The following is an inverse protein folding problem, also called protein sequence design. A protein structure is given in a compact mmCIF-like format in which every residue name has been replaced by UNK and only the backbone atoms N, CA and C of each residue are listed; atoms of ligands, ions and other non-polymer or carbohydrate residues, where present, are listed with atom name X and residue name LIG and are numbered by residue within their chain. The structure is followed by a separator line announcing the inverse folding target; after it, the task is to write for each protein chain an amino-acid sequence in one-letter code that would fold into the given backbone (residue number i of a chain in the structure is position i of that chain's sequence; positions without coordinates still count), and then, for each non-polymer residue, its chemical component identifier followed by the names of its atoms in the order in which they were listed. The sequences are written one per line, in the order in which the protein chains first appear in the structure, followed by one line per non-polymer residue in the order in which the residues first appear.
data_IF_890083248546
#
_entry.id   IF_890083248546
#
_cell.length_a   1.000
_cell.length_b   1.000
_cell.length_c   1.000
_cell.angle_alpha   90.00
_cell.angle_beta   90.00
_cell.angle_gamma   90.00
#
_symmetry.space_group_name_H-M   'P 1'
#
loop_
_entity.id
_entity.type
_entity.pdbx_description
1 polymer ?
#
# COMPACT_ATOMS: atom_id res chain seq x y z
N UNK A 1 19.95 18.63 7.34
CA UNK A 1 18.43 19.33 8.01
C UNK A 1 17.70 18.66 8.62
N UNK A 2 17.88 18.55 10.18
CA UNK A 2 17.69 17.87 10.89
C UNK A 2 15.76 18.67 11.32
N UNK A 3 15.01 17.91 11.38
CA UNK A 3 13.55 18.48 12.23
C UNK A 3 13.31 17.56 13.51
N UNK A 4 13.41 18.47 14.41
CA UNK A 4 12.91 18.14 16.01
C UNK A 4 11.95 18.76 16.13
N UNK A 5 10.62 18.08 16.36
CA UNK A 5 9.53 18.29 17.43
C UNK A 5 10.02 17.70 18.55
N UNK A 6 9.73 18.58 19.60
CA UNK A 6 9.60 17.72 21.10
C UNK A 6 8.65 16.24 21.10
N UNK A 7 7.77 16.60 20.36
CA UNK A 7 6.51 15.52 20.22
C UNK A 7 6.77 14.51 19.43
N UNK A 8 7.74 14.36 18.55
CA UNK A 8 7.65 13.62 17.36
C UNK A 8 8.93 13.05 17.39
N UNK A 9 9.14 11.66 16.68
CA UNK A 9 10.34 10.94 16.70
C UNK A 9 11.47 11.62 15.60
N UNK A 10 12.43 11.88 15.52
CA UNK A 10 13.50 12.62 15.05
C UNK A 10 13.28 12.48 13.01
N UNK A 11 13.50 13.57 12.35
CA UNK A 11 13.18 13.42 10.68
C UNK A 11 14.36 14.52 10.28
N UNK A 12 15.94 13.62 9.50
CA UNK A 12 16.77 14.14 9.34
C UNK A 12 16.45 13.80 7.70
N UNK A 13 16.94 14.69 6.85
CA UNK A 13 17.68 15.00 5.54
C UNK A 13 18.81 15.03 5.66
N UNK A 14 19.40 14.38 4.64
CA UNK A 14 21.11 15.37 4.71
C UNK A 14 21.07 14.99 3.20
N UNK A 15 21.23 16.47 2.43
CA UNK A 15 21.44 17.25 1.17
C UNK A 15 22.80 16.83 0.45
N UNK A 16 22.68 15.59 -0.40
CA UNK A 16 23.94 15.15 -1.06
C UNK A 16 24.26 14.00 -1.92
N UNK A 17 24.91 13.82 -2.30
CA UNK A 17 25.87 12.24 -2.87
C UNK A 17 25.53 10.95 -1.36
N UNK A 18 24.89 9.80 -1.91
CA UNK A 18 25.00 9.20 -0.96
C UNK A 18 25.86 8.01 -0.24
N UNK A 19 26.68 8.46 -1.16
CA UNK A 19 28.10 7.53 -0.93
C UNK A 19 28.76 9.04 0.12
N UNK A 20 29.13 10.06 0.10
CA UNK A 20 29.30 10.88 0.66
C UNK A 20 28.88 11.01 2.02
N UNK A 21 27.47 11.01 1.70
CA UNK A 21 26.55 11.30 3.32
C UNK A 21 26.42 10.19 4.28
N UNK A 22 26.81 8.74 3.28
CA UNK A 22 26.64 7.33 4.17
C UNK A 22 27.74 7.66 5.04
N UNK A 23 29.09 7.84 4.85
CA UNK A 23 30.27 7.58 5.62
C UNK A 23 29.96 8.80 7.08
N UNK A 24 28.80 10.03 6.94
CA UNK A 24 28.62 10.46 8.28
C UNK A 24 27.74 10.55 9.13
N UNK A 25 27.30 9.20 8.66
CA UNK A 25 26.27 7.83 9.72
C UNK A 25 27.45 7.02 10.39
N UNK A 26 26.98 6.78 11.72
CA UNK A 26 27.45 6.15 12.95
C UNK A 26 27.44 4.67 12.66
N UNK A 27 28.11 4.14 12.96
CA UNK A 27 28.44 2.70 12.24
C UNK A 27 27.77 1.86 13.42
N UNK A 28 27.19 1.14 13.03
CA UNK A 28 26.01 -0.03 13.97
C UNK A 28 25.16 0.38 14.74
N UNK A 29 24.34 1.52 13.79
CA UNK A 29 23.63 3.12 14.62
C UNK A 29 22.28 2.48 13.93
N UNK A 30 21.68 1.69 12.64
CA UNK A 30 20.65 2.21 11.68
C UNK A 30 20.06 0.44 12.18
N UNK A 31 18.62 0.60 12.71
CA UNK A 31 18.08 -0.60 12.71
C UNK A 31 17.37 -0.81 11.30
N UNK A 32 16.99 -0.52 10.65
CA UNK A 32 16.01 -0.85 9.30
C UNK A 32 16.63 -0.09 8.03
N UNK A 33 17.13 -0.62 6.95
CA UNK A 33 17.57 0.06 6.01
C UNK A 33 16.45 -0.09 4.57
N UNK A 34 15.95 0.94 4.05
CA UNK A 34 14.72 0.89 2.98
C UNK A 34 15.68 1.56 2.04
N UNK A 35 16.01 0.90 0.74
CA UNK A 35 16.68 1.58 -0.24
C UNK A 35 15.74 1.37 -1.86
N UNK A 36 15.89 2.68 -2.34
CA UNK A 36 15.14 2.36 -3.56
C UNK A 36 16.24 3.09 -5.10
N UNK A 37 16.91 2.52 -5.11
CA UNK A 37 18.22 2.88 -5.32
C UNK A 37 17.84 3.28 -7.30
N UNK A 38 18.84 3.97 -8.22
CA UNK A 38 18.30 3.90 -9.40
C UNK A 38 18.46 2.68 -10.23
N UNK A 39 17.45 2.98 -11.13
CA UNK A 39 17.12 1.29 -12.11
C UNK A 39 17.97 1.38 -13.01
N UNK A 40 18.33 2.97 -13.98
CA UNK A 40 19.63 2.92 -14.83
C UNK A 40 18.33 2.57 -16.04
N UNK A 41 17.07 3.08 -16.10
CA UNK A 41 16.36 2.51 -17.27
C UNK A 41 15.92 3.96 -18.34
N UNK A 42 16.14 5.15 -17.43
CA UNK A 42 16.10 6.55 -17.97
C UNK A 42 16.72 6.14 -19.78
N UNK A 43 16.29 6.09 -20.97
CA UNK A 43 16.97 5.80 -22.24
C UNK A 43 15.52 6.31 -23.20
N UNK A 44 14.93 7.42 -22.65
CA UNK A 44 13.87 8.23 -23.45
C UNK A 44 12.73 7.68 -23.68
N UNK A 45 12.75 6.45 -23.29
CA UNK A 45 11.02 5.86 -23.40
C UNK A 45 10.03 6.37 -22.92
N UNK A 46 8.78 5.51 -23.85
CA UNK A 46 7.12 6.36 -23.38
C UNK A 46 6.62 5.33 -22.70
N UNK A 47 6.13 6.34 -21.43
CA UNK A 47 5.19 5.19 -20.75
C UNK A 47 3.38 6.18 -20.54
N UNK A 48 2.45 5.48 -20.62
CA UNK A 48 1.32 6.22 -20.11
C UNK A 48 0.89 6.66 -18.75
N UNK A 49 0.39 7.89 -18.64
CA UNK A 49 0.16 8.02 -17.05
C UNK A 49 -0.96 8.61 -17.40
N UNK A 50 -2.26 8.00 -16.73
CA UNK A 50 -3.72 9.09 -16.59
C UNK A 50 -3.74 8.78 -18.13
N UNK A 51 -4.13 7.51 -18.58
CA UNK A 51 -4.12 8.01 -20.62
C UNK A 51 -3.72 8.65 -21.25
N UNK A 52 -2.30 9.31 -20.81
CA UNK A 52 -1.68 10.39 -21.59
C UNK A 52 -0.21 9.81 -22.09
N UNK A 53 0.49 10.15 -23.04
CA UNK A 53 1.43 9.06 -22.94
C UNK A 53 2.89 10.30 -22.48
N UNK A 54 3.41 10.07 -21.95
CA UNK A 54 4.41 10.68 -20.79
C UNK A 54 6.15 10.19 -21.35
N UNK A 55 6.65 11.03 -21.14
CA UNK A 55 8.11 10.32 -21.06
C UNK A 55 8.89 9.72 -20.03
N UNK A 56 9.49 8.35 -20.25
CA UNK A 56 10.25 8.50 -19.12
C UNK A 56 11.54 8.42 -18.66
N UNK A 57 11.68 9.68 -19.13
CA UNK A 57 12.97 10.12 -18.39
C UNK A 57 13.06 10.67 -16.84
N UNK A 58 13.38 10.42 -16.30
CA UNK A 58 13.45 10.52 -14.61
C UNK A 58 14.35 11.39 -13.88
N UNK A 59 15.33 11.84 -14.85
CA UNK A 59 16.44 12.46 -14.88
C UNK A 59 17.62 11.97 -14.88
N UNK A 60 18.85 12.75 -15.15
CA UNK A 60 20.18 12.27 -15.22
C UNK A 60 20.90 11.46 -14.12
N UNK A 61 20.45 11.37 -12.75
CA UNK A 61 20.77 10.22 -11.90
C UNK A 61 20.28 8.95 -12.09
N UNK A 62 19.46 8.41 -12.88
CA UNK A 62 18.54 7.18 -13.77
C UNK A 62 19.34 6.86 -15.69
N UNK A 63 20.58 7.89 -15.76
CA UNK A 63 20.60 7.32 -16.82
C UNK A 63 21.33 6.11 -17.20
N UNK A 64 21.40 5.36 -17.80
CA UNK A 64 22.00 4.25 -18.01
C UNK A 64 23.73 4.20 -18.28
N UNK A 65 24.06 3.30 -17.31
CA UNK A 65 25.73 3.13 -17.50
C UNK A 65 25.98 1.36 -17.97
N UNK A 66 27.40 1.43 -18.14
CA UNK A 66 27.58 -0.47 -18.10
C UNK A 66 27.35 -0.99 -17.61
N UNK A 67 27.03 -2.36 -17.87
CA UNK A 67 26.71 -3.59 -16.46
C UNK A 67 28.29 -3.42 -15.62
N UNK A 68 29.28 -2.97 -16.05
CA UNK A 68 30.55 -2.66 -14.77
C UNK A 68 29.99 -1.34 -13.80
N UNK A 69 29.87 -0.48 -14.41
CA UNK A 69 29.46 0.86 -13.56
C UNK A 69 28.28 1.01 -12.95
N UNK A 70 27.42 -0.16 -13.21
CA UNK A 70 26.00 -0.19 -12.41
C UNK A 70 25.97 -0.93 -11.17
N UNK A 71 26.96 -2.49 -11.50
CA UNK A 71 27.45 -3.16 -10.60
C UNK A 71 28.80 -3.00 -9.57
N UNK A 72 29.73 -1.61 -9.44
CA UNK A 72 30.40 -0.85 -8.95
C UNK A 72 29.45 -0.26 -8.32
N UNK A 73 28.37 0.56 -8.55
CA UNK A 73 27.70 1.40 -8.28
C UNK A 73 26.86 0.85 -6.44
N UNK A 74 26.56 0.13 -7.61
CA UNK A 74 25.27 -1.23 -6.34
C UNK A 74 26.66 -1.32 -4.81
N UNK A 75 27.88 -2.27 -5.48
CA UNK A 75 28.54 -2.60 -4.52
C UNK A 75 29.08 -1.82 -3.43
N UNK A 76 29.40 -0.28 -3.98
CA UNK A 76 29.80 0.67 -2.89
C UNK A 76 28.71 1.16 -1.81
N UNK A 77 27.73 1.43 -2.35
CA UNK A 77 26.65 1.75 -1.26
C UNK A 77 26.25 0.30 -0.37
N UNK A 78 25.96 -0.34 -0.90
CA UNK A 78 25.59 -1.84 -0.14
C UNK A 78 26.89 -1.97 0.83
N UNK A 79 27.52 -1.63 0.43
CA UNK A 79 28.61 -2.00 1.35
C UNK A 79 29.39 -0.95 2.34
N UNK A 80 28.99 0.61 2.19
CA UNK A 80 29.00 1.49 3.34
C UNK A 80 27.64 0.84 3.97
N UNK A 81 26.12 0.81 3.84
CA UNK A 81 25.02 0.67 4.37
C UNK A 81 25.32 -0.66 5.20
N UNK A 82 26.23 -1.65 4.88
CA UNK A 82 26.27 -2.45 5.83
C UNK A 82 27.26 -2.47 6.69
N UNK A 83 27.95 -1.43 7.28
CA UNK A 83 28.67 -0.91 8.43
C UNK A 83 27.08 -0.04 9.26
N UNK A 84 26.37 0.36 8.86
CA UNK A 84 25.30 1.35 9.52
C UNK A 84 24.63 0.46 10.10
N UNK A 85 24.28 -0.63 9.63
CA UNK A 85 23.54 -1.56 10.11
C UNK A 85 24.14 -1.58 11.71
N UNK A 86 22.93 -2.48 12.52
CA UNK A 86 22.99 -3.12 13.80
C UNK A 86 23.19 -4.11 13.17
N UNK A 87 23.65 -5.34 14.19
CA UNK A 87 23.87 -6.57 14.06
C UNK A 87 23.04 -7.48 13.82
N UNK A 88 21.98 -6.64 14.19
CA UNK A 88 20.18 -7.90 14.01
C UNK A 88 19.73 -6.59 12.88
N UNK A 89 20.22 -5.83 12.48
CA UNK A 89 19.62 -5.37 11.38
C UNK A 89 19.29 -5.66 10.20
N UNK A 90 18.59 -4.98 9.57
CA UNK A 90 17.97 -5.66 7.90
C UNK A 90 17.88 -4.82 6.62
N UNK A 91 18.28 -4.95 5.60
CA UNK A 91 17.77 -3.78 4.58
C UNK A 91 16.87 -4.53 3.49
N UNK A 92 16.49 -3.39 3.36
CA UNK A 92 15.31 -4.10 2.19
C UNK A 92 15.31 -3.17 1.11
N UNK A 93 15.66 -3.83 -0.39
CA UNK A 93 16.18 -3.16 -1.30
C UNK A 93 14.90 -3.36 -2.77
N UNK A 94 13.86 -2.46 -3.19
CA UNK A 94 13.47 -2.07 -4.14
C UNK A 94 14.19 -2.07 -5.52
N UNK A 95 13.15 -3.07 -6.63
CA UNK A 95 13.77 -3.12 -7.98
C UNK A 95 12.83 -3.64 -8.81
N UNK A 96 13.52 -3.65 -10.16
CA UNK A 96 13.14 -4.71 -10.90
C UNK A 96 13.80 -5.56 -11.76
N UNK A 97 13.31 -6.22 -12.43
CA UNK A 97 13.97 -7.46 -13.05
C UNK A 97 15.03 -6.83 -13.97
N UNK A 98 15.09 -5.59 -14.31
CA UNK A 98 16.27 -5.14 -14.97
C UNK A 98 17.54 -4.81 -14.28
N UNK A 99 17.18 -4.80 -12.85
CA UNK A 99 18.42 -3.83 -11.82
C UNK A 99 18.34 -5.28 -10.76
N UNK A 100 17.34 -5.92 -10.30
CA UNK A 100 17.40 -6.56 -8.80
C UNK A 100 18.66 -8.01 -9.04
N UNK A 101 19.26 -8.43 -9.95
CA UNK A 101 20.23 -9.03 -10.20
C UNK A 101 21.42 -8.67 -9.69
N UNK A 102 21.75 -7.75 -10.01
CA UNK A 102 22.91 -7.28 -10.25
C UNK A 102 23.05 -6.88 -8.30
N UNK A 103 21.58 -6.00 -7.59
CA UNK A 103 21.91 -6.17 -6.49
C UNK A 103 22.06 -7.31 -5.37
N UNK A 104 21.23 -8.15 -6.02
CA UNK A 104 21.36 -9.80 -5.29
C UNK A 104 23.00 -10.24 -5.32
N UNK A 105 23.56 -10.08 -6.36
CA UNK A 105 25.15 -10.16 -6.90
C UNK A 105 25.85 -9.46 -5.82
N UNK A 106 25.67 -8.67 -5.77
CA UNK A 106 26.15 -7.43 -4.73
C UNK A 106 26.35 -7.89 -2.73
N UNK A 107 25.02 -8.04 -2.72
CA UNK A 107 24.64 -8.71 -1.39
C UNK A 107 25.28 -9.88 -1.23
N UNK A 108 25.17 -10.84 -1.93
CA UNK A 108 26.22 -11.96 -1.56
C UNK A 108 27.46 -12.15 -1.38
N UNK A 109 28.17 -11.08 -2.35
CA UNK A 109 29.56 -10.69 -1.96
C UNK A 109 29.84 -10.03 -0.91
N UNK A 110 29.11 -9.11 -0.34
CA UNK A 110 29.32 -8.35 0.96
C UNK A 110 28.88 -9.25 1.86
N UNK A 111 28.42 -10.53 1.81
CA UNK A 111 28.42 -11.16 3.36
C UNK A 111 26.75 -11.14 3.63
N UNK A 112 25.66 -10.76 3.14
CA UNK A 112 24.44 -10.40 3.61
C UNK A 112 24.09 -11.74 3.41
N UNK A 113 23.35 -12.31 4.46
CA UNK A 113 21.83 -12.58 4.15
C UNK A 113 20.90 -13.04 3.53
N UNK A 114 20.46 -12.98 2.02
CA UNK A 114 19.20 -12.86 1.60
C UNK A 114 18.18 -13.76 2.95
N UNK A 115 17.08 -13.11 2.63
CA UNK A 115 15.71 -14.04 3.44
C UNK A 115 14.92 -14.26 2.52
N UNK A 116 14.42 -13.42 2.06
CA UNK A 116 12.96 -13.15 0.97
C UNK A 116 13.55 -12.32 -0.49
N UNK A 117 13.03 -12.47 -1.63
CA UNK A 117 12.45 -11.41 -2.63
C UNK A 117 11.19 -12.03 -2.98
N UNK A 118 10.63 -10.46 -2.59
CA UNK A 118 9.07 -10.01 -2.07
C UNK A 118 9.00 -9.99 -3.59
N UNK A 119 7.68 -10.44 -3.84
CA UNK A 119 7.12 -9.80 -5.30
C UNK A 119 5.58 -8.73 -4.63
N UNK A 120 6.00 -7.16 -4.51
CA UNK A 120 4.88 -6.66 -4.84
C UNK A 120 4.05 -6.43 -5.62
N UNK A 121 3.20 -6.79 -5.92
CA UNK A 121 2.19 -7.07 -7.32
C UNK A 121 0.87 -5.35 -7.13
N UNK A 122 1.13 -5.12 -8.14
CA UNK A 122 0.27 -3.44 -8.33
C UNK A 122 -0.76 -4.24 -8.92
N UNK A 123 -2.11 -3.73 -8.54
CA UNK A 123 -3.35 -4.08 -8.29
C UNK A 123 -4.13 -3.08 -9.70
N UNK A 124 -3.53 -2.09 -9.92
CA UNK A 124 -3.87 -0.99 -10.90
C UNK A 124 -2.75 -1.22 -11.84
N UNK A 125 -1.86 -1.50 -12.59
CA UNK A 125 -0.77 -1.37 -13.44
C UNK A 125 -0.78 -0.72 -14.31
N UNK A 126 0.16 0.55 -15.27
CA UNK A 126 -0.41 0.84 -16.45
C UNK A 126 -0.48 0.00 -17.45
N UNK A 127 -0.99 0.40 -18.75
CA UNK A 127 -1.42 -0.36 -19.64
C UNK A 127 -0.15 -0.69 -20.39
N UNK A 128 0.18 -2.10 -21.09
CA UNK A 128 1.29 -1.70 -22.09
C UNK A 128 1.08 -1.46 -23.53
N UNK A 129 1.88 -0.30 -23.57
CA UNK A 129 1.18 0.34 -25.18
C UNK A 129 1.42 -0.49 -26.43
N UNK A 130 2.48 -1.22 -26.27
CA UNK A 130 3.42 -2.02 -27.21
C UNK A 130 2.17 -3.27 -28.07
N UNK A 131 1.90 -3.78 -26.56
CA UNK A 131 0.96 -5.03 -26.71
C UNK A 131 1.62 -5.85 -27.30
N UNK A 132 3.46 -5.91 -27.05
CA UNK A 132 4.17 -7.44 -27.56
C UNK A 132 4.88 -8.26 -26.71
N UNK A 133 4.66 -7.72 -25.27
CA UNK A 133 4.67 -8.52 -24.12
C UNK A 133 3.79 -8.23 -23.10
N UNK A 134 3.90 -9.37 -22.13
CA UNK A 134 2.96 -8.86 -20.48
C UNK A 134 2.99 -7.42 -20.01
N UNK A 135 2.11 -7.22 -19.28
CA UNK A 135 1.92 -6.38 -18.56
C UNK A 135 2.65 -5.97 -17.43
N UNK A 136 3.67 -4.99 -17.27
CA UNK A 136 4.37 -5.07 -15.75
C UNK A 136 3.36 -4.84 -14.65
N UNK A 137 3.27 -5.74 -13.49
CA UNK A 137 2.11 -5.46 -12.84
C UNK A 137 3.44 -5.65 -11.38
N UNK A 138 4.29 -5.98 -11.47
CA UNK A 138 5.65 -6.57 -10.26
C UNK A 138 6.58 -5.59 -10.18
N UNK A 139 6.87 -5.39 -8.77
CA UNK A 139 8.41 -4.97 -8.86
C UNK A 139 8.75 -6.28 -7.49
N UNK A 140 9.81 -5.88 -7.69
CA UNK A 140 10.35 -6.80 -6.62
C UNK A 140 11.14 -5.90 -5.27
N UNK A 141 10.95 -6.61 -4.36
CA UNK A 141 11.87 -6.40 -2.98
C UNK A 141 12.79 -7.06 -2.61
N UNK A 142 14.03 -6.84 -2.59
CA UNK A 142 15.11 -8.31 -1.49
C UNK A 142 15.09 -7.80 -0.16
N UNK A 143 15.06 -8.66 0.81
CA UNK A 143 15.00 -8.39 2.32
C UNK A 143 16.27 -9.49 2.80
N UNK A 144 17.42 -8.64 3.28
CA UNK A 144 18.23 -9.12 4.02
C UNK A 144 18.69 -9.17 5.12
N UNK A 145 19.60 -9.73 5.76
CA UNK A 145 20.29 -9.16 6.94
C UNK A 145 21.76 -9.39 6.84
N UNK A 146 22.40 -8.86 8.04
CA UNK A 146 23.64 -8.33 8.25
C UNK A 146 24.60 -9.65 8.00
N UNK A 147 24.38 -10.53 8.60
CA UNK A 147 24.93 -11.43 9.22
C UNK A 147 24.31 -12.64 8.78
N UNK A 148 25.23 -14.19 8.41
CA UNK A 148 24.71 -15.36 7.70
C UNK A 148 24.17 -15.58 9.11
N UNK A 149 24.80 -16.26 10.05
CA UNK A 149 24.23 -16.61 11.50
C UNK A 149 23.71 -16.14 12.58
N UNK A 150 23.92 -14.83 12.80
CA UNK A 150 23.57 -13.87 13.72
C UNK A 150 21.62 -13.89 13.46
N UNK A 151 21.15 -13.36 14.25
CA UNK A 151 19.29 -13.85 14.13
C UNK A 151 19.38 -11.78 13.93
N UNK A 152 18.26 -11.76 13.23
CA UNK A 152 17.66 -10.63 12.76
C UNK A 152 16.32 -10.23 13.50
N UNK A 153 16.18 -9.18 12.89
CA UNK A 153 14.84 -8.17 13.82
C UNK A 153 13.63 -8.78 12.71
N UNK A 154 12.30 -9.62 13.46
CA UNK A 154 11.37 -9.97 12.32
C UNK A 154 10.11 -9.76 13.38
N UNK A 155 9.06 -8.59 13.17
CA UNK A 155 8.09 -8.61 14.46
C UNK A 155 6.91 -9.79 13.56
N UNK A 156 7.09 -10.62 13.63
CA UNK A 156 6.36 -12.17 13.12
C UNK A 156 4.79 -12.16 13.57
N UNK A 157 4.59 -12.00 14.69
CA UNK A 157 2.88 -11.96 15.40
C UNK A 157 2.08 -10.59 14.62
N UNK A 158 3.05 -9.71 14.56
CA UNK A 158 2.69 -8.84 13.74
C UNK A 158 2.10 -8.68 12.66
N UNK A 159 2.83 -9.26 11.65
CA UNK A 159 2.51 -9.81 10.24
C UNK A 159 1.87 -10.63 10.33
N UNK A 160 1.74 -11.88 11.52
CA UNK A 160 0.33 -12.30 11.18
C UNK A 160 -0.72 -11.95 11.58
N UNK A 161 -0.96 -11.19 12.30
CA UNK A 161 -2.09 -10.06 12.77
C UNK A 161 -2.70 -9.51 11.68
N UNK A 162 -1.84 -8.61 11.10
CA UNK A 162 -2.12 -7.87 9.71
C UNK A 162 -2.69 -8.69 8.51
N UNK A 163 -2.34 -9.87 8.62
CA UNK A 163 -2.38 -10.92 7.52
C UNK A 163 -4.09 -12.52 7.50
N UNK A 164 -4.59 -11.71 9.30
CA UNK A 164 -5.88 -12.36 9.45
C UNK A 164 -5.31 -13.62 10.21
N UNK A 165 -4.18 -13.48 11.07
CA UNK A 165 -3.84 -14.92 11.76
C UNK A 165 -3.53 -15.62 11.00
N UNK A 166 -2.99 -15.64 9.81
CA UNK A 166 -2.12 -16.79 8.30
C UNK A 166 -0.72 -15.97 8.80
N UNK A 167 0.24 -16.78 8.49
CA UNK A 167 1.63 -16.59 7.88
C UNK A 167 1.23 -15.60 6.68
N UNK A 168 2.28 -14.49 6.63
CA UNK A 168 2.12 -13.67 5.97
C UNK A 168 3.08 -14.62 4.79
N UNK A 169 2.50 -13.94 3.52
CA UNK A 169 3.84 -14.80 2.22
C UNK A 169 4.86 -13.64 1.58
N UNK A 170 5.39 -14.04 0.54
CA UNK A 170 6.52 -13.55 -0.40
C UNK A 170 5.53 -12.29 -1.17
N UNK A 171 4.27 -12.46 -1.72
CA UNK A 171 3.73 -11.85 -2.86
C UNK A 171 2.56 -10.64 -2.13
N UNK A 172 2.83 -9.21 -2.56
CA UNK A 172 2.16 -8.54 -1.60
C UNK A 172 1.32 -7.77 -2.19
N UNK A 173 -0.09 -8.08 -2.56
CA UNK A 173 -0.61 -6.80 -3.41
C UNK A 173 -1.27 -5.68 -2.75
N UNK A 174 -0.27 -4.68 -2.84
CA UNK A 174 -0.51 -3.52 -2.68
C UNK A 174 -0.61 -2.31 -3.98
N UNK A 175 -1.80 -1.25 -3.97
CA UNK A 175 -1.75 -0.70 -4.90
C UNK A 175 -0.60 0.38 -5.31
N UNK A 176 -0.40 0.95 -6.10
CA UNK A 176 0.45 2.12 -6.70
C UNK A 176 0.21 3.17 -6.20
N UNK A 177 0.99 4.12 -5.97
CA UNK A 177 0.88 5.78 -4.90
C UNK A 177 -0.39 6.43 -4.92
N UNK A 178 -1.15 6.39 -4.85
CA UNK A 178 -2.37 7.28 -4.74
C UNK A 178 -2.83 8.59 -4.78
N UNK A 179 -3.11 9.25 -5.43
CA UNK A 179 -3.53 10.76 -5.24
C UNK A 179 -3.56 11.21 -3.92
N UNK A 180 -4.16 10.33 -2.56
CA UNK A 180 -3.80 10.93 -1.54
C UNK A 180 -2.72 11.42 -0.81
N UNK A 181 -1.63 10.76 -1.44
CA UNK A 181 0.03 10.28 -0.81
C UNK A 181 0.49 11.46 -1.34
N UNK A 182 -0.22 12.41 -2.58
CA UNK A 182 0.62 13.40 -3.45
C UNK A 182 0.43 14.99 -3.13
N UNK A 183 -0.26 15.13 -2.07
CA UNK A 183 -1.04 16.50 -2.03
C UNK A 183 0.05 17.73 -1.83
N UNK A 184 0.97 16.90 -0.98
CA UNK A 184 2.24 18.14 -1.23
C UNK A 184 3.33 18.27 -2.08
N UNK A 185 3.16 17.10 -3.52
CA UNK A 185 3.75 16.99 -4.69
C UNK A 185 3.83 16.21 -5.12
N UNK A 186 4.72 15.79 -6.08
CA UNK A 186 5.04 14.82 -6.43
C UNK A 186 6.26 13.89 -7.20
N UNK A 187 6.41 12.85 -6.66
CA UNK A 187 7.33 12.31 -7.34
C UNK A 187 7.82 11.42 -8.30
N UNK A 188 8.33 11.38 -9.21
CA UNK A 188 8.19 10.15 -10.06
C UNK A 188 8.34 8.70 -9.82
N UNK A 189 8.62 8.53 -9.00
CA UNK A 189 9.45 7.16 -8.86
C UNK A 189 8.82 6.59 -7.09
N UNK A 190 7.69 7.89 -6.36
CA UNK A 190 7.46 7.61 -5.05
C UNK A 190 7.01 6.27 -5.02
N UNK A 191 7.61 5.63 -3.95
CA UNK A 191 7.05 4.24 -3.48
C UNK A 191 5.36 4.78 -2.23
N UNK A 192 4.58 3.90 -2.00
CA UNK A 192 3.43 4.00 -1.74
C UNK A 192 3.55 3.21 -0.11
N UNK A 193 2.99 4.45 0.50
CA UNK A 193 2.92 4.92 1.92
C UNK A 193 2.64 3.19 2.70
N UNK A 194 1.19 2.51 1.90
CA UNK A 194 1.21 1.22 2.38
C UNK A 194 2.52 0.24 2.56
N UNK A 195 3.08 0.54 1.38
CA UNK A 195 4.41 -0.82 1.33
C UNK A 195 5.65 -0.51 2.21
N UNK A 196 5.83 1.23 2.59
CA UNK A 196 6.56 1.22 3.71
C UNK A 196 5.93 0.83 5.08
N UNK A 197 5.09 0.83 5.77
CA UNK A 197 3.97 0.56 6.97
C UNK A 197 4.28 -1.02 6.77
N UNK A 198 4.38 -1.75 5.89
CA UNK A 198 4.63 -3.17 6.19
C UNK A 198 5.55 -3.53 5.83
N UNK A 199 6.77 -2.60 5.35
CA UNK A 199 8.20 -3.18 6.09
C UNK A 199 8.68 -3.12 7.45
N UNK A 200 8.25 -1.98 7.56
CA UNK A 200 8.46 -0.91 8.97
C UNK A 200 7.96 -1.82 10.28
N UNK A 201 7.01 -2.24 10.03
CA UNK A 201 6.18 -3.08 11.52
C UNK A 201 6.82 -4.68 11.45
N UNK A 202 7.30 -4.83 10.16
CA UNK A 202 7.83 -5.91 9.83
C UNK A 202 9.44 -6.38 10.95
N UNK A 203 9.83 -4.80 10.67
CA UNK A 203 11.64 -5.37 11.07
C UNK A 203 12.13 -3.83 12.16
N UNK A 204 11.06 -3.46 12.23
CA UNK A 204 11.35 -2.20 13.75
C UNK A 204 9.98 -2.03 14.76
N UNK A 205 11.02 -1.32 16.12
CA UNK A 205 10.19 -1.17 17.05
C UNK A 205 9.93 0.00 17.01
N UNK A 206 8.89 0.81 17.80
CA UNK A 206 8.94 2.56 18.06
C UNK A 206 10.29 2.70 18.92
N UNK A 207 10.18 3.82 18.52
CA UNK A 207 12.01 4.13 18.93
C UNK A 207 12.75 3.68 17.83
N UNK A 208 12.90 2.61 17.04
CA UNK A 208 14.11 2.16 15.75
C UNK A 208 14.38 3.35 15.45
N UNK A 209 15.83 3.38 14.46
CA UNK A 209 15.91 4.34 13.61
C UNK A 209 16.03 3.79 12.04
N UNK A 210 15.40 4.17 11.37
CA UNK A 210 15.22 3.76 9.84
C UNK A 210 16.17 4.66 9.17
N UNK A 211 17.14 3.76 8.49
CA UNK A 211 18.14 4.76 6.68
C UNK A 211 17.47 4.35 5.63
N UNK A 212 17.31 5.76 4.55
CA UNK A 212 16.85 5.68 3.41
C UNK A 212 17.62 6.49 2.75
N UNK A 213 18.71 5.63 2.12
CA UNK A 213 20.29 6.39 1.11
C UNK A 213 19.47 7.08 0.35
N UNK A 214 18.18 6.74 -0.42
CA UNK A 214 18.05 7.26 -1.55
C UNK A 214 16.20 7.80 -1.65
N UNK A 215 15.78 8.77 -0.61
CA UNK A 215 15.08 9.48 -0.02
C UNK A 215 13.78 9.78 -0.72
N UNK A 216 14.36 10.68 -2.10
CA UNK A 216 13.34 11.15 -2.57
C UNK A 216 12.74 12.11 -2.35
N UNK A 217 11.27 11.94 -2.05
CA UNK A 217 10.19 12.46 -1.11
C UNK A 217 9.51 12.75 0.20
N UNK A 218 10.34 11.35 0.61
CA UNK A 218 10.76 11.38 2.03
C UNK A 218 9.60 10.08 2.54
N UNK A 219 8.86 9.52 1.35
CA UNK A 219 7.97 8.48 1.68
C UNK A 219 8.18 7.95 3.07
N UNK A 220 9.40 6.90 2.82
CA UNK A 220 9.87 6.24 3.90
C UNK A 220 9.96 6.65 5.34
N UNK A 221 10.34 8.30 5.39
CA UNK A 221 10.88 8.93 6.67
C UNK A 221 9.01 9.17 7.16
N UNK A 222 8.19 9.29 6.38
CA UNK A 222 6.44 9.90 6.83
C UNK A 222 5.94 8.60 7.53
N UNK A 223 6.63 7.59 6.73
CA UNK A 223 5.59 5.98 7.22
C UNK A 223 6.85 5.72 8.62
N UNK A 224 7.99 6.01 8.73
CA UNK A 224 8.22 6.00 10.03
C UNK A 224 7.84 6.77 11.16
N UNK A 225 7.85 7.89 11.22
CA UNK A 225 7.31 9.05 11.50
C UNK A 225 5.92 9.01 12.24
N UNK A 226 5.16 8.28 11.29
CA UNK A 226 3.68 8.20 11.62
C UNK A 226 3.40 7.01 12.77
N UNK A 227 4.48 6.16 12.82
CA UNK A 227 4.93 4.89 13.20
C UNK A 227 5.78 5.12 14.30
N UNK A 228 6.19 6.04 14.79
CA UNK A 228 6.68 6.18 15.91
C UNK A 228 8.32 6.10 16.24
N UNK A 229 8.83 6.06 14.52
CA UNK A 229 10.40 5.44 14.42
C UNK A 229 10.89 6.74 13.96
N UNK A 230 12.31 6.70 14.44
CA UNK A 230 13.19 7.61 13.69
C UNK A 230 13.86 8.01 12.26
N UNK A 231 14.04 8.75 11.57
CA UNK A 231 14.78 8.30 9.80
C UNK A 231 15.62 9.54 9.51
N UNK A 232 16.60 8.90 8.99
CA UNK A 232 17.42 9.04 8.31
C UNK A 232 17.28 9.47 7.11
N UNK A 233 17.57 10.24 6.11
CA UNK A 233 17.22 10.05 4.47
C UNK A 233 18.38 10.97 3.70
N UNK A 234 18.65 10.20 2.75
CA UNK A 234 19.84 11.04 1.79
C UNK A 234 19.24 11.56 0.57
N UNK A 235 19.29 12.70 0.13
CA UNK A 235 18.84 13.13 -1.23
C UNK A 235 19.23 13.97 -1.86
N UNK A 236 19.81 14.04 -3.03
CA UNK A 236 21.03 14.82 -3.72
C UNK A 236 19.93 16.00 -4.71
N UNK A 237 19.02 15.66 -4.79
CA UNK A 237 17.83 17.23 -4.81
C UNK A 237 17.60 17.81 -4.05
N UNK A 238 17.93 19.25 -4.04
CA UNK A 238 17.33 20.08 -3.05
C UNK A 238 15.84 20.57 -3.20
N UNK A 239 15.22 20.21 -4.09
CA UNK A 239 13.67 19.98 -3.93
C UNK A 239 13.21 18.82 -3.55
N UNK A 240 13.74 17.77 -3.73
CA UNK A 240 12.85 16.82 -3.20
C UNK A 240 13.05 16.86 -1.34
N UNK A 241 14.41 17.22 -0.93
CA UNK A 241 14.57 17.82 0.30
C UNK A 241 13.19 18.43 0.85
N UNK A 242 12.74 19.79 0.23
CA UNK A 242 11.94 20.68 0.48
C UNK A 242 10.63 19.79 1.03
N UNK A 243 10.37 19.00 -0.51
CA UNK A 243 9.49 18.22 -0.39
C UNK A 243 9.14 17.20 0.69
N UNK A 244 10.10 16.71 0.74
CA UNK A 244 9.89 15.71 2.08
C UNK A 244 10.13 16.72 3.21
N UNK A 245 10.43 17.34 3.01
CA UNK A 245 10.18 18.91 4.80
C UNK A 245 8.63 18.95 4.85
N UNK A 246 8.32 19.03 3.26
CA UNK A 246 6.99 19.68 3.31
C UNK A 246 5.99 18.95 3.99
N UNK A 247 6.07 17.47 3.70
CA UNK A 247 4.97 16.43 3.91
C UNK A 247 5.59 16.04 5.44
N UNK A 248 6.29 15.99 5.99
CA UNK A 248 6.41 15.58 7.66
C UNK A 248 6.29 17.18 8.23
N UNK A 249 6.19 18.24 7.92
CA UNK A 249 5.43 19.42 8.54
C UNK A 249 3.37 18.86 8.51
N UNK A 250 3.24 18.96 7.27
CA UNK A 250 1.91 18.55 7.40
C UNK A 250 1.07 17.19 8.08
N UNK A 251 1.89 16.22 8.75
CA UNK A 251 1.85 14.90 9.54
C UNK A 251 1.65 15.61 11.24
N UNK A 252 2.21 16.76 11.68
CA UNK A 252 1.97 17.80 12.76
C UNK A 252 0.14 17.60 12.75
N UNK A 253 -0.34 18.19 11.65
CA UNK A 253 -1.68 18.20 11.88
C UNK A 253 -2.41 16.57 12.06
N UNK A 254 -3.16 17.02 13.49
CA UNK A 254 -3.53 15.55 13.84
C UNK A 254 -4.99 15.00 13.00
N UNK A 255 -5.38 15.52 12.11
CA UNK A 255 -6.60 15.13 10.75
C UNK A 255 -6.02 14.71 9.95
N UNK A 256 -4.76 15.19 9.27
CA UNK A 256 -3.82 14.79 8.21
C UNK A 256 -3.33 13.60 8.27
N UNK A 257 -2.83 13.33 9.76
CA UNK A 257 -1.92 11.96 10.79
C UNK A 257 -2.87 11.44 10.53
N UNK A 258 -3.88 11.47 11.43
CA UNK A 258 -5.14 10.95 11.49
C UNK A 258 -5.26 9.55 9.93
N UNK A 259 -6.05 10.80 9.24
CA UNK A 259 -6.02 10.38 7.85
C UNK A 259 -5.19 9.33 7.16
N UNK A 260 -3.69 9.48 7.13
CA UNK A 260 -2.76 8.96 6.69
C UNK A 260 -2.50 7.18 6.95
N UNK A 261 -2.84 7.68 8.71
CA UNK A 261 -2.50 6.16 9.45
C UNK A 261 -3.72 4.85 8.86
N UNK A 262 -4.80 5.58 9.24
CA UNK A 262 -6.06 4.92 8.57
C UNK A 262 -5.93 4.32 7.09
N UNK A 263 -5.38 5.19 6.13
CA UNK A 263 -4.91 4.69 4.92
C UNK A 263 -4.22 3.83 4.82
N UNK A 264 -3.37 3.96 5.17
CA UNK A 264 -1.97 3.00 5.80
C UNK A 264 -2.16 1.73 5.94
N UNK A 265 -3.04 1.92 7.23
CA UNK A 265 -3.60 0.62 7.36
C UNK A 265 -4.51 -0.56 6.46
N UNK A 266 -5.20 0.45 5.98
CA UNK A 266 -6.54 -0.20 5.26
C UNK A 266 -5.63 -1.03 4.11
N UNK A 267 -5.68 -2.48 4.57
CA UNK A 267 -5.15 -3.09 3.28
C UNK A 267 -5.83 -3.74 1.95
N UNK A 268 -5.36 -3.37 0.72
CA UNK A 268 -5.90 -3.40 -0.34
C UNK A 268 -6.77 -4.70 0.09
N UNK A 269 -5.88 -6.19 0.64
CA UNK A 269 -6.36 -7.39 0.45
C UNK A 269 -7.16 -7.84 1.17
N UNK A 270 -7.80 -6.50 2.27
CA UNK A 270 -8.48 -6.77 3.38
C UNK A 270 -10.07 -7.38 2.53
N UNK A 271 -10.51 -7.35 3.27
CA UNK A 271 -12.15 -8.16 3.15
C UNK A 271 -13.03 -6.71 3.22
N UNK A 272 -13.47 -6.44 2.25
CA UNK A 272 -14.47 -5.28 2.28
C UNK A 272 -16.17 -5.74 2.47
N UNK A 273 -16.48 -4.79 3.16
CA UNK A 273 -18.33 -4.76 3.92
C UNK A 273 -18.89 -3.74 2.32
N UNK A 274 -19.72 -4.50 2.17
CA UNK A 274 -21.09 -3.17 1.11
C UNK A 274 -22.09 -2.77 2.27
N UNK A 275 -21.89 -1.53 2.14
CA UNK A 275 -23.23 -1.30 3.40
C UNK A 275 -24.44 -0.95 2.10
N UNK A 276 -25.22 -1.72 2.50
CA UNK A 276 -26.83 -1.65 1.44
C UNK A 276 -27.93 -0.88 2.45
N UNK A 277 -28.38 0.06 1.61
CA UNK A 277 -29.29 0.51 2.39
C UNK A 277 -30.60 0.18 1.96
N UNK A 278 -31.53 -0.40 2.42
CA UNK A 278 -32.36 -1.28 1.82
C UNK A 278 -34.14 -0.56 1.91
N UNK A 279 -34.55 -0.72 1.16
CA UNK A 279 -36.72 -0.73 1.58
C UNK A 279 -36.69 -2.00 2.14
N UNK A 280 -37.89 -1.19 3.33
CA UNK A 280 -38.28 -2.31 4.37
C UNK A 280 -38.77 -3.30 3.76
N UNK A 281 -39.25 -3.14 2.58
CA UNK A 281 -39.99 -4.99 1.86
C UNK A 281 -38.66 -5.90 1.09
N UNK A 282 -38.02 -5.31 0.66
CA UNK A 282 -36.51 -5.80 0.26
C UNK A 282 -35.84 -6.54 1.07
N UNK A 283 -35.81 -5.76 2.19
CA UNK A 283 -34.82 -5.77 3.60
C UNK A 283 -35.74 -7.46 4.20
N UNK A 284 -37.13 -7.57 4.51
CA UNK A 284 -37.39 -8.27 4.78
C UNK A 284 -37.74 -9.43 3.88
N UNK A 285 -37.48 -9.47 2.29
CA UNK A 285 -37.25 -10.72 1.31
C UNK A 285 -35.69 -11.17 1.05
N UNK A 286 -35.06 -10.10 1.93
CA UNK A 286 -33.40 -10.28 1.89
C UNK A 286 -33.32 -11.28 2.82
N UNK A 287 -33.56 -10.87 4.71
CA UNK A 287 -33.94 -12.03 5.34
C UNK A 287 -34.46 -13.28 5.16
N UNK A 288 -35.56 -13.56 4.17
CA UNK A 288 -36.12 -14.62 3.59
C UNK A 288 -35.23 -15.30 3.22
N UNK A 289 -34.63 -14.63 1.65
CA UNK A 289 -33.93 -15.67 0.61
C UNK A 289 -32.39 -15.31 1.16
N UNK A 290 -31.69 -15.02 1.68
CA UNK A 290 -30.62 -15.03 1.64
C UNK A 290 -30.04 -13.92 0.86
N UNK A 291 -30.46 -13.22 0.29
CA UNK A 291 -29.96 -12.54 -1.02
C UNK A 291 -29.82 -11.01 -0.91
N UNK A 292 -29.01 -10.19 -1.21
CA UNK A 292 -29.41 -8.77 -1.55
C UNK A 292 -28.56 -8.17 -2.62
N UNK A 293 -28.96 -7.18 -3.29
CA UNK A 293 -28.43 -6.20 -4.15
C UNK A 293 -28.05 -5.03 -3.89
N UNK A 294 -27.47 -4.74 -5.55
CA UNK A 294 -27.36 -3.04 -5.24
C UNK A 294 -27.37 -2.85 -6.62
N UNK A 295 -27.82 -1.64 -7.45
CA UNK A 295 -27.32 -0.87 -8.85
C UNK A 295 -26.25 -1.03 -9.30
N UNK A 296 -25.59 -2.21 -10.47
CA UNK A 296 -24.11 -2.06 -10.73
C UNK A 296 -23.85 -1.70 -12.21
N UNK A 297 -24.52 -0.83 -12.40
CA UNK A 297 -24.57 -0.01 -13.86
C UNK A 297 -25.44 1.28 -14.09
N UNK A 298 -24.59 2.32 -15.49
CA UNK A 298 -25.51 3.59 -15.47
C UNK A 298 -26.53 3.02 -16.13
N UNK A 299 -27.63 4.09 -16.37
CA UNK A 299 -28.84 3.79 -17.19
C UNK A 299 -28.38 3.23 -18.66
N UNK A 300 -27.29 3.73 -19.12
CA UNK A 300 -26.79 2.56 -20.21
C UNK A 300 -26.44 1.53 -20.27
N UNK A 301 -26.06 0.87 -19.22
CA UNK A 301 -26.04 -0.64 -18.90
C UNK A 301 -24.86 -0.81 -18.96
N UNK A 302 -23.85 0.54 -18.57
CA UNK A 302 -22.25 0.01 -18.22
C UNK A 302 -22.36 -0.34 -16.91
N UNK A 303 -21.11 -1.88 -17.08
CA UNK A 303 -20.74 -1.78 -15.00
C UNK A 303 -20.33 -0.80 -14.46
N UNK A 304 -20.46 -0.38 -13.38
CA UNK A 304 -19.50 0.41 -12.77
C UNK A 304 -19.32 -0.08 -11.43
N UNK A 305 -18.31 -1.05 -11.57
CA UNK A 305 -17.33 -1.64 -10.25
C UNK A 305 -16.70 -0.82 -9.47
N UNK A 306 -16.52 -0.56 -8.62
CA UNK A 306 -16.20 0.05 -7.57
C UNK A 306 -14.66 -0.58 -7.00
N UNK A 307 -13.69 -0.31 -6.72
CA UNK A 307 -12.73 -0.46 -5.72
C UNK A 307 -13.26 -1.55 -4.69
N UNK A 308 -12.74 -2.45 -4.28
CA UNK A 308 -12.91 -3.22 -3.23
C UNK A 308 -14.30 -4.36 -3.75
N UNK A 309 -14.90 -4.19 -4.36
CA UNK A 309 -16.22 -4.84 -4.94
C UNK A 309 -15.98 -6.26 -4.99
N UNK A 310 -14.59 -6.60 -6.00
CA UNK A 310 -13.79 -8.58 -6.14
C UNK A 310 -13.54 -8.33 -4.52
N UNK A 311 -13.40 -7.40 -3.51
CA UNK A 311 -12.48 -8.31 -2.32
C UNK A 311 -14.20 -8.24 -1.10
N UNK A 312 -15.43 -8.28 -1.44
CA UNK A 312 -16.57 -7.95 -0.70
C UNK A 312 -16.61 -9.85 0.02
N UNK A 313 -16.76 -9.65 1.28
CA UNK A 313 -16.93 -10.65 2.45
C UNK A 313 -18.19 -10.65 3.07
N UNK A 314 -18.37 -9.38 3.43
CA UNK A 314 -19.78 -9.24 3.74
C UNK A 314 -20.61 -8.03 3.62
N UNK A 315 -21.81 -8.09 4.48
CA UNK A 315 -22.70 -7.04 4.07
C UNK A 315 -23.10 -6.02 4.99
N UNK A 316 -23.47 -5.11 4.81
CA UNK A 316 -24.16 -4.75 6.40
C UNK A 316 -25.68 -4.06 5.79
N UNK A 317 -26.46 -4.27 6.55
CA UNK A 317 -27.92 -4.15 5.87
C UNK A 317 -28.32 -2.86 7.22
N UNK A 318 -29.02 -2.21 6.49
CA UNK A 318 -29.78 -1.45 6.92
C UNK A 318 -31.07 -0.84 6.49
N UNK A 319 -31.72 -0.51 7.58
CA UNK A 319 -33.20 0.74 6.86
C UNK A 319 -33.31 1.94 7.62
N UNK A 320 -33.72 2.73 6.96
CA UNK A 320 -34.53 4.35 8.04
C UNK A 320 -35.05 3.87 9.49
N UNK A 321 -34.32 3.89 10.45
CA UNK A 321 -34.42 3.84 12.06
C UNK A 321 -34.11 2.33 12.60
N UNK A 322 -33.89 1.51 11.87
CA UNK A 322 -33.11 0.73 12.32
C UNK A 322 -31.29 0.39 12.62
N UNK A 323 -31.18 -0.03 13.48
CA UNK A 323 -29.62 -0.67 13.75
C UNK A 323 -29.18 -1.73 12.43
N UNK A 324 -28.08 -1.04 12.25
CA UNK A 324 -27.16 -1.71 11.07
C UNK A 324 -27.16 -2.72 11.40
N UNK A 325 -27.04 -4.15 10.67
CA UNK A 325 -26.96 -5.95 11.11
C UNK A 325 -25.48 -6.41 9.87
N UNK A 326 -24.64 -6.78 10.46
CA UNK A 326 -23.56 -7.14 9.55
C UNK A 326 -23.57 -8.78 9.40
N UNK A 327 -23.44 -8.88 7.99
CA UNK A 327 -23.36 -10.31 8.10
C UNK A 327 -22.34 -10.45 6.82
N UNK A 328 -21.50 -11.69 6.86
CA UNK A 328 -20.90 -12.76 6.02
C UNK A 328 -21.44 -13.35 4.71
N UNK A 329 -20.64 -12.76 3.72
CA UNK A 329 -21.64 -12.92 2.34
C UNK A 329 -21.14 -14.96 2.09
N UNK A 330 -22.19 -15.82 2.00
CA UNK A 330 -21.59 -16.75 1.54
C UNK A 330 -20.73 -17.17 0.64
N UNK A 331 -20.66 -16.70 -0.29
CA UNK A 331 -19.23 -16.32 -1.10
C UNK A 331 -18.52 -15.10 -1.39
N UNK A 332 -17.43 -15.03 -1.48
CA UNK A 332 -16.44 -13.81 -1.83
C UNK A 332 -17.12 -13.21 -3.13
N UNK A 333 -17.04 -12.12 -3.46
CA UNK A 333 -17.52 -11.13 -4.79
C UNK A 333 -19.07 -11.17 -4.73
N UNK A 334 -19.58 -11.02 -6.19
CA UNK A 334 -21.17 -10.68 -6.68
C UNK A 334 -21.25 -11.53 -8.09
N UNK A 335 -22.52 -11.93 -8.42
CA UNK A 335 -23.18 -12.34 -9.55
C UNK A 335 -23.76 -11.24 -9.91
N UNK A 336 -23.82 -11.14 -11.57
CA UNK A 336 -24.41 -9.97 -12.06
C UNK A 336 -25.73 -10.29 -12.87
N UNK A 337 -27.23 -10.24 -11.92
CA UNK A 337 -28.75 -10.42 -12.42
C UNK A 337 -29.26 -9.31 -13.59
N UNK A 338 -30.32 -9.89 -13.68
CA UNK A 338 -30.76 -9.10 -14.74
C UNK A 338 -31.98 -8.23 -14.02
N UNK A 339 -32.48 -6.97 -13.90
CA UNK A 339 -34.13 -6.62 -13.41
C UNK A 339 -34.59 -7.56 -12.98
N UNK A 340 -35.13 -8.38 -14.39
CA UNK A 340 -36.59 -8.77 -14.34
C UNK A 340 -35.83 -10.47 -13.18
N UNK A 341 -35.01 -11.04 -13.50
CA UNK A 341 -34.44 -11.82 -12.24
C UNK A 341 -34.43 -11.74 -11.20
N UNK A 342 -34.67 -10.61 -10.45
CA UNK A 342 -34.09 -9.68 -9.46
C UNK A 342 -35.84 -9.95 -8.84
N UNK A 343 -37.04 -9.31 -9.80
CA UNK A 343 -38.42 -9.27 -9.88
C UNK A 343 -39.05 -10.64 -9.50
N UNK A 344 -38.57 -11.62 -10.26
CA UNK A 344 -39.16 -13.16 -10.14
C UNK A 344 -39.17 -13.59 -8.42
N UNK A 345 -37.63 -12.48 -7.86
CA UNK A 345 -37.38 -13.40 -6.48
C UNK A 345 -38.39 -12.48 -4.96
N UNK A 346 -39.26 -11.58 -6.17
CA UNK A 346 -40.07 -10.57 -4.99
C UNK A 346 -38.85 -9.30 -4.66
N UNK A 347 -38.02 -8.49 -5.38
CA UNK A 347 -36.81 -7.62 -4.88
C UNK A 347 -37.71 -6.25 -6.54
N UNK A 348 -37.84 -5.62 -5.42
CA UNK A 348 -37.82 -3.66 -6.10
C UNK A 348 -36.90 -3.64 -6.87
N UNK A 349 -36.78 -4.18 -8.28
CA UNK A 349 -35.44 -3.53 -8.74
C UNK A 349 -35.93 -3.16 -10.32
N UNK A 350 -36.40 -1.83 -10.19
CA UNK A 350 -37.30 -0.85 -11.33
C UNK A 350 -36.04 -0.13 -12.29
N UNK A 351 -35.07 -0.12 -11.56
CA UNK A 351 -34.10 1.70 -12.55
C UNK A 351 -32.75 1.02 -13.27
N UNK A 352 -32.25 0.02 -13.23
CA UNK A 352 -32.14 -0.39 -13.55
C UNK A 352 -31.44 -1.59 -14.44
N UNK A 353 -30.72 -1.95 -15.94
CA UNK A 353 -30.52 -3.65 -16.25
C UNK A 353 -30.29 -4.54 -15.91
N UNK A 354 -28.99 -4.02 -15.25
CA UNK A 354 -27.71 -5.11 -13.82
C UNK A 354 -28.23 -4.40 -12.81
N UNK A 355 -27.94 -5.68 -12.06
CA UNK A 355 -27.67 -6.03 -10.28
C UNK A 355 -26.56 -6.20 -9.96
N UNK A 356 -25.43 -6.11 -9.24
CA UNK A 356 -24.73 -6.99 -8.22
C UNK A 356 -25.60 -7.51 -7.45
N UNK A 357 -25.28 -8.65 -7.21
CA UNK A 357 -26.27 -9.54 -6.19
C UNK A 357 -25.17 -10.11 -5.54
N UNK A 358 -25.46 -10.48 -4.11
CA UNK A 358 -24.83 -11.25 -3.44
C UNK A 358 -25.44 -11.95 -2.38
N UNK A 359 -25.11 -13.26 -2.13
CA UNK A 359 -25.95 -14.27 -0.94
C UNK A 359 -25.19 -14.06 0.81
N UNK A 360 -25.47 -14.11 1.34
CA UNK A 360 -25.58 -14.24 2.84
C UNK A 360 -26.54 -15.61 3.83
N UNK A 361 -25.96 -15.17 4.59
CA UNK A 361 -26.67 -16.65 5.76
C UNK A 361 -27.24 -15.75 6.48
N UNK A 362 -28.71 -15.42 6.81
CA UNK A 362 -29.29 -14.64 7.83
C UNK A 362 -29.75 -14.62 9.09
N UNK A 363 -29.17 -16.21 9.14
CA UNK A 363 -28.83 -16.95 11.14
C UNK A 363 -27.78 -16.48 11.05
N UNK A 364 -26.39 -15.97 10.63
CA UNK A 364 -25.29 -15.96 11.38
C UNK A 364 -24.91 -14.37 10.90
N UNK A 365 -25.88 -13.69 12.02
CA UNK A 365 -25.13 -12.48 12.39
C UNK A 365 -23.87 -12.23 13.04
N UNK A 366 -22.93 -11.22 12.49
CA UNK A 366 -21.47 -10.71 12.90
C UNK A 366 -21.73 -9.58 14.10
N UNK A 367 -21.09 -9.75 15.30
CA UNK A 367 -21.42 -8.65 16.05
C UNK A 367 -20.32 -7.69 15.70
N UNK A 368 -20.35 -6.60 15.78
CA UNK A 368 -19.41 -5.16 15.40
C UNK A 368 -19.73 -4.40 16.80
N UNK A 369 -18.25 -3.80 17.20
CA UNK A 369 -18.26 -3.35 18.49
C UNK A 369 -18.18 -1.69 18.03
N UNK A 370 -18.04 -1.02 17.10
CA UNK A 370 -17.82 0.42 16.61
C UNK A 370 -19.19 0.95 15.91
N UNK A 371 -19.27 1.99 16.06
CA UNK A 371 -20.70 2.72 15.74
C UNK A 371 -20.28 3.12 14.52
N UNK A 372 -21.36 2.52 13.19
CA UNK A 372 -21.45 2.75 11.95
C UNK A 372 -21.21 4.19 11.49
N UNK A 373 -20.39 4.91 11.12
CA UNK A 373 -21.14 6.32 10.79
C UNK A 373 -21.66 6.24 9.25
N UNK A 374 -23.17 6.07 9.38
CA UNK A 374 -24.35 5.36 8.03
C UNK A 374 -24.26 7.37 8.00
N UNK A 375 -23.71 7.81 6.78
CA UNK A 375 -23.62 9.37 6.96
C UNK A 375 -25.57 9.35 6.51
N UNK A 376 -26.62 10.10 6.80
CA UNK A 376 -27.60 10.24 6.82
C UNK A 376 -28.10 10.81 5.11
N UNK A 377 -27.30 11.60 4.19
CA UNK A 377 -27.33 12.02 3.37
C UNK A 377 -26.41 11.31 1.70
N UNK A 378 -27.03 10.05 1.55
CA UNK A 378 -26.52 10.10 0.11
C UNK A 378 -27.70 8.71 -0.41
N UNK A 379 -28.80 9.20 -0.74
CA UNK A 379 -29.83 8.68 -1.47
C UNK A 379 -29.50 8.15 -3.06
N UNK A 380 -27.88 8.55 -3.43
CA UNK A 380 -27.63 8.23 -5.00
C UNK A 380 -26.84 6.89 -4.67
N UNK A 381 -27.36 5.78 -5.52
CA UNK A 381 -27.20 4.88 -6.39
C UNK A 381 -25.59 4.31 -6.10
N UNK A 382 -24.83 4.70 -5.38
CA UNK A 382 -23.11 4.40 -5.25
C UNK A 382 -23.16 3.52 -3.70
N UNK A 383 -23.47 2.27 -3.70
CA UNK A 383 -22.89 1.01 -2.18
C UNK A 383 -21.65 1.78 -1.91
N UNK A 384 -21.66 2.08 -0.45
CA UNK A 384 -20.15 2.25 0.10
C UNK A 384 -19.85 0.90 0.11
N UNK A 385 -18.59 1.14 -0.07
CA UNK A 385 -17.77 0.09 0.02
C UNK A 385 -16.42 0.17 1.55
N UNK A 386 -16.31 -0.15 2.32
CA UNK A 386 -15.55 -0.36 3.49
C UNK A 386 -14.67 -1.20 3.71
N UNK A 387 -13.47 -0.95 4.46
CA UNK A 387 -12.64 -2.11 5.11
C UNK A 387 -13.63 -2.90 6.26
N UNK A 388 -13.28 -3.96 6.47
CA UNK A 388 -14.07 -5.10 7.40
C UNK A 388 -13.55 -4.54 8.65
N UNK A 389 -12.08 -3.86 9.33
CA UNK A 389 -11.82 -3.15 9.80
C UNK A 389 -12.25 -2.12 10.57
N UNK A 390 -13.15 -1.41 10.09
CA UNK A 390 -13.85 0.16 10.50
C UNK A 390 -15.29 -0.92 11.27
N UNK A 391 -15.73 -2.02 11.27
CA UNK A 391 -16.42 -2.55 11.90
C UNK A 391 -16.15 -3.37 12.99
N UNK A 392 -15.34 -4.26 12.52
CA UNK A 392 -14.60 -5.05 13.93
C UNK A 392 -13.32 -4.62 14.46
N UNK A 393 -13.52 -4.59 15.53
CA UNK A 393 -12.10 -3.98 16.41
C UNK A 393 -11.13 -4.81 15.72
N UNK A 394 -9.49 -4.85 15.03
CA UNK A 394 -8.06 -5.64 15.11
C UNK A 394 -7.68 -6.22 16.27
N UNK A 395 -8.96 -7.07 17.28
CA UNK A 395 -8.12 -7.56 18.64
C UNK A 395 -6.88 -8.28 18.61
#
# INVERSE_FOLDING_TARGET
MTYSSPSYPNFTILLGDCMKRLVEIEDNSIDTIFADPPYFLSNGGISVQSGRQVCVDKGNWDKGGTPEYIYEFNYQWLSLCRSKLKDNGTIWISGTHHNIHVVMRCLQELGYKVLNTITWQKTDPPPNLSCRYFNFSTELIIWARKWEKKPHKFNYETMKQLNGERQMTDVWRIPAVGSWEKQQGKHPTQKPLRLLYRIILAATDEGDTILDPFSGSGTTGIAANLLGRNYIGIEQDKFFCELSQSRRRAIEDEKTRKKLLDKMRSSPEETTVLINHMRDNDRKNAMKTGITYLRAGDAKGSLLVKEGFERLGYVCLHTNGDNPELYKLAKKGFQVWTSDALREKGFSAENAPYYAVMRFDPTKQVPFDQPINLHKRQYTQVAQIQPLSNFVGLR
#
